data_IF_073616531664
#
_entry.id   IF_073616531664
#
_cell.length_a   1.000
_cell.length_b   1.000
_cell.length_c   1.000
_cell.angle_alpha   90.00
_cell.angle_beta   90.00
_cell.angle_gamma   90.00
#
_symmetry.space_group_name_H-M   'P 1'
#
loop_
_entity.id
_entity.type
_entity.pdbx_description
1 polymer ?
#
# COMPACT_ATOMS: atom_id res chain seq x y z
N UNK A 1 17.65 3.02 -3.31
CA UNK A 1 19.00 3.12 -3.01
C UNK A 1 19.96 2.32 -2.30
N UNK A 2 21.00 2.56 -2.30
CA UNK A 2 22.17 2.36 -1.55
C UNK A 2 22.84 3.43 -0.27
N UNK A 3 22.59 3.10 0.94
CA UNK A 3 22.51 4.01 2.12
C UNK A 3 23.97 3.12 3.01
N UNK A 4 25.02 3.69 3.03
CA UNK A 4 25.92 3.47 3.13
C UNK A 4 26.28 3.86 4.57
N UNK A 5 25.95 3.18 5.49
CA UNK A 5 25.65 3.59 6.98
C UNK A 5 26.70 3.99 8.30
N UNK A 6 27.96 3.59 7.45
CA UNK A 6 29.02 3.65 8.29
C UNK A 6 30.48 3.69 7.24
N UNK A 7 31.01 5.19 7.70
CA UNK A 7 32.33 5.23 7.46
C UNK A 7 33.20 4.25 7.76
N UNK A 8 33.18 3.60 8.56
CA UNK A 8 34.39 2.72 9.41
C UNK A 8 33.97 1.04 9.36
N UNK A 9 32.78 0.71 8.57
CA UNK A 9 32.34 -0.54 8.43
C UNK A 9 32.48 -0.95 6.79
N UNK A 10 32.73 0.17 6.45
CA UNK A 10 32.44 -0.29 4.58
C UNK A 10 31.25 -0.66 4.39
N UNK A 11 31.29 -1.47 3.18
CA UNK A 11 30.23 -2.30 2.67
C UNK A 11 29.47 -3.12 3.39
N UNK A 12 30.23 -3.33 4.37
CA UNK A 12 29.53 -4.61 5.61
C UNK A 12 27.85 -3.69 6.21
N UNK A 13 28.24 -2.40 6.00
CA UNK A 13 26.89 -1.55 6.86
C UNK A 13 26.22 -1.23 5.47
N UNK A 14 26.40 -1.52 4.34
CA UNK A 14 25.44 -1.00 3.08
C UNK A 14 23.89 -1.23 3.53
N UNK A 15 22.99 -0.39 3.49
CA UNK A 15 21.59 -0.51 3.71
C UNK A 15 20.66 -0.43 2.24
N UNK A 16 20.01 -1.43 1.57
CA UNK A 16 19.07 -0.76 0.86
C UNK A 16 17.62 -0.23 1.68
N UNK A 17 17.73 1.26 1.07
CA UNK A 17 16.75 1.86 1.10
C UNK A 17 16.18 2.49 -0.06
N UNK A 18 14.65 2.59 0.36
CA UNK A 18 13.49 3.33 -0.53
C UNK A 18 12.80 4.17 0.31
N UNK A 19 12.47 5.25 0.04
CA UNK A 19 11.46 5.71 0.54
C UNK A 19 10.07 5.97 -0.40
N UNK A 20 9.02 6.09 0.45
CA UNK A 20 7.83 5.70 0.13
C UNK A 20 7.39 6.75 -1.07
N UNK A 21 6.29 6.45 -1.76
CA UNK A 21 5.79 7.15 -3.28
C UNK A 21 5.07 8.19 -2.07
N UNK A 22 3.82 8.39 -1.32
CA UNK A 22 3.47 9.34 -0.52
C UNK A 22 3.53 9.38 0.85
N UNK A 23 3.14 8.24 1.18
CA UNK A 23 3.17 8.24 3.36
C UNK A 23 3.33 6.70 3.41
N UNK A 24 3.17 6.39 4.62
CA UNK A 24 2.84 5.29 4.89
C UNK A 24 1.48 4.65 5.25
N UNK A 25 0.62 5.47 4.98
CA UNK A 25 -0.73 5.42 4.69
C UNK A 25 -1.18 4.52 3.62
N UNK A 26 -2.53 4.11 3.78
CA UNK A 26 -3.08 3.21 2.46
C UNK A 26 -2.92 4.32 1.02
N UNK A 27 -3.01 3.76 0.17
CA UNK A 27 -3.74 4.64 -0.86
C UNK A 27 -5.39 4.35 -0.73
N UNK A 28 -5.78 5.67 -1.19
CA UNK A 28 -7.25 5.96 -1.20
C UNK A 28 -8.10 5.16 -1.70
N UNK A 29 -9.31 4.83 -0.88
CA UNK A 29 -10.06 3.47 -1.58
C UNK A 29 -9.72 2.47 -0.77
N UNK A 30 -8.79 1.81 -0.29
CA UNK A 30 -7.89 0.79 0.00
C UNK A 30 -7.27 0.49 1.28
N UNK A 31 -8.09 1.13 2.00
CA UNK A 31 -8.30 0.73 4.09
C UNK A 31 -9.28 -0.24 4.31
N UNK A 32 -8.65 -1.40 4.29
CA UNK A 32 -10.09 -2.51 5.26
C UNK A 32 -9.57 -2.92 6.03
N UNK A 33 -9.28 -1.59 7.41
CA UNK A 33 -9.14 -1.77 8.92
C UNK A 33 -10.93 -1.60 8.83
N UNK A 34 -11.00 -1.83 10.84
CA UNK A 34 -12.20 -1.66 11.29
C UNK A 34 -12.73 -0.76 11.96
N UNK A 35 -11.57 0.32 11.37
CA UNK A 35 -11.59 1.91 12.10
C UNK A 35 -11.89 2.93 10.62
N UNK A 36 -12.18 2.03 8.87
CA UNK A 36 -11.92 2.27 7.98
C UNK A 36 -13.04 2.88 7.89
N UNK A 37 -13.91 3.67 6.97
CA UNK A 37 -14.89 3.83 6.13
C UNK A 37 -15.22 3.85 4.52
N UNK A 38 -14.13 3.20 3.93
CA UNK A 38 -14.02 3.00 2.79
C UNK A 38 -14.88 1.33 2.59
N UNK A 39 -15.90 1.53 1.19
CA UNK A 39 -16.37 0.39 1.45
C UNK A 39 -15.42 -0.81 1.26
N UNK A 40 -16.52 -2.01 1.64
CA UNK A 40 -15.67 -3.26 1.56
C UNK A 40 -16.00 -3.48 -0.30
N UNK A 41 -14.88 -4.95 -0.67
CA UNK A 41 -14.97 -5.45 -1.35
C UNK A 41 -16.01 -6.36 -1.83
N UNK A 42 -17.11 -6.19 -2.14
CA UNK A 42 -18.17 -7.59 -2.30
C UNK A 42 -17.92 -7.52 -3.61
N UNK A 43 -18.16 -8.88 -4.22
CA UNK A 43 -17.69 -9.81 -5.30
C UNK A 43 -18.85 -10.54 -5.56
N UNK A 44 -19.99 -10.70 -4.53
CA UNK A 44 -20.62 -11.26 -5.17
C UNK A 44 -21.53 -10.58 -6.42
N UNK A 45 -21.89 -10.99 -7.50
CA UNK A 45 -22.52 -10.34 -8.38
C UNK A 45 -23.88 -10.53 -8.22
N UNK A 46 -24.60 -10.87 -7.44
CA UNK A 46 -25.99 -11.12 -7.01
C UNK A 46 -26.35 -10.37 -6.36
N UNK A 47 -25.45 -9.40 -5.39
CA UNK A 47 -25.64 -8.19 -4.82
C UNK A 47 -25.53 -7.53 -4.75
N UNK A 48 -26.77 -6.62 -4.28
CA UNK A 48 -27.29 -5.11 -5.20
C UNK A 48 -25.97 -3.96 -4.90
N UNK A 49 -24.98 -4.19 -3.88
CA UNK A 49 -24.03 -3.79 -3.15
C UNK A 49 -22.93 -4.24 -4.47
N UNK A 50 -23.29 -5.18 -5.41
CA UNK A 50 -21.71 -5.44 -5.88
C UNK A 50 -20.81 -4.60 -6.74
N UNK A 51 -19.58 -4.33 -6.55
CA UNK A 51 -18.76 -3.52 -6.79
C UNK A 51 -17.00 -3.27 -6.84
N UNK A 52 -17.08 -4.63 -7.18
CA UNK A 52 -15.34 -5.68 -7.77
C UNK A 52 -15.13 -5.26 -9.22
N UNK A 53 -15.58 -4.72 -9.95
CA UNK A 53 -15.36 -4.34 -11.42
C UNK A 53 -15.40 -2.62 -10.98
N UNK A 54 -16.02 -2.30 -10.59
CA UNK A 54 -15.62 -0.31 -10.18
C UNK A 54 -14.57 -0.30 -9.73
N UNK A 55 -14.32 -1.18 -8.31
CA UNK A 55 -12.80 -0.75 -7.71
C UNK A 55 -12.10 -1.56 -8.32
N UNK A 56 -11.61 -2.29 -9.41
CA UNK A 56 -10.98 -2.08 -10.06
C UNK A 56 -10.21 -2.03 -11.43
N UNK A 57 -11.36 -1.20 -11.85
CA UNK A 57 -11.89 -0.08 -13.18
C UNK A 57 -10.81 1.27 -12.46
N UNK A 58 -11.10 1.71 -10.90
CA UNK A 58 -10.65 2.97 -10.81
C UNK A 58 -9.31 3.31 -10.60
N UNK A 59 -8.13 2.32 -11.27
CA UNK A 59 -6.89 2.51 -12.07
C UNK A 59 -6.45 2.00 -12.95
#
# INVERSE_FOLDING_TARGET
>A
MVWEASESLGSSSDLFTSVLYNHYSYPTGFCVDVNCEDDPIIDDPDSPDYNLEAKVSLH
#
